data_IF_616627314997
#
_entry.id   IF_616627314997
#
_cell.length_a   1.000
_cell.length_b   1.000
_cell.length_c   1.000
_cell.angle_alpha   90.00
_cell.angle_beta   90.00
_cell.angle_gamma   90.00
#
_symmetry.space_group_name_H-M   'P 1'
#
loop_
_entity.id
_entity.type
_entity.pdbx_description
1 polymer ?
#
# COMPACT_ATOMS: atom_id res chain seq x y z
N UNK A 1 -16.30 11.49 -2.85
CA UNK A 1 -14.44 10.72 -3.03
C UNK A 1 -14.24 9.91 -4.20
N UNK A 2 -15.14 8.77 -4.03
CA UNK A 2 -15.25 7.83 -5.21
C UNK A 2 -16.58 8.25 -6.05
N UNK A 3 -16.53 8.56 -6.79
CA UNK A 3 -17.70 9.35 -7.89
C UNK A 3 -17.25 9.49 -9.51
N UNK A 4 -17.82 9.10 -10.01
CA UNK A 4 -17.43 9.38 -11.70
C UNK A 4 -16.61 10.11 -11.82
N UNK A 5 -16.95 11.25 -12.09
CA UNK A 5 -15.99 12.67 -12.41
C UNK A 5 -14.37 11.86 -11.67
N UNK A 6 -14.12 12.07 -10.40
CA UNK A 6 -12.38 11.65 -9.83
C UNK A 6 -12.28 9.80 -10.70
N UNK A 7 -13.15 9.21 -10.85
CA UNK A 7 -12.80 7.97 -11.22
C UNK A 7 -12.17 8.31 -13.16
N UNK A 8 -12.97 8.74 -13.54
CA UNK A 8 -12.26 9.14 -15.22
C UNK A 8 -11.21 10.02 -15.22
N UNK A 9 -10.72 10.76 -13.88
CA UNK A 9 -10.01 11.48 -14.07
C UNK A 9 -8.49 10.86 -13.66
N UNK A 10 -9.10 9.61 -12.45
CA UNK A 10 -7.98 8.77 -12.15
C UNK A 10 -7.35 7.63 -13.11
N UNK A 11 -8.65 7.51 -14.20
CA UNK A 11 -8.32 6.21 -15.56
C UNK A 11 -7.22 7.09 -16.41
N UNK A 12 -7.38 8.45 -16.78
CA UNK A 12 -7.36 9.41 -17.91
C UNK A 12 -5.66 9.50 -16.81
N UNK A 13 -4.97 9.74 -15.75
CA UNK A 13 -3.87 9.75 -14.72
C UNK A 13 -3.29 8.86 -15.26
N UNK A 14 -3.58 7.90 -15.02
CA UNK A 14 -3.42 6.29 -15.23
C UNK A 14 -2.91 5.95 -16.55
N UNK A 15 -3.81 6.43 -17.85
CA UNK A 15 -3.45 6.66 -19.39
C UNK A 15 -2.04 7.29 -19.37
N UNK A 16 -1.86 8.30 -18.80
CA UNK A 16 -0.91 9.68 -19.10
C UNK A 16 0.44 8.83 -18.17
N UNK A 17 0.74 8.39 -17.18
CA UNK A 17 1.67 7.34 -16.56
C UNK A 17 2.22 6.98 -17.14
N UNK A 18 1.17 5.54 -17.80
CA UNK A 18 1.61 4.56 -18.19
C UNK A 18 1.92 4.90 -19.83
N UNK A 19 1.35 5.76 -20.45
CA UNK A 19 1.94 6.31 -21.81
C UNK A 19 3.26 6.77 -21.67
N UNK A 20 3.66 7.42 -20.71
CA UNK A 20 5.10 7.87 -20.48
C UNK A 20 6.05 7.07 -20.55
N UNK A 21 5.81 6.25 -18.77
CA UNK A 21 6.43 5.57 -18.26
C UNK A 21 6.87 4.22 -18.81
N UNK A 22 6.39 3.24 -19.91
CA UNK A 22 6.08 1.81 -20.33
C UNK A 22 7.28 1.53 -20.55
N UNK A 23 8.49 2.60 -21.38
CA UNK A 23 9.51 2.17 -22.43
C UNK A 23 10.53 2.13 -21.08
N UNK A 24 10.24 2.17 -19.81
CA UNK A 24 11.57 2.62 -19.18
C UNK A 24 11.27 1.08 -18.26
N UNK A 25 12.55 0.50 -18.06
CA UNK A 25 12.82 -0.84 -17.81
C UNK A 25 13.09 -0.93 -16.40
N UNK A 26 13.23 0.66 -16.13
CA UNK A 26 13.24 0.39 -14.32
C UNK A 26 11.71 0.47 -13.35
N UNK A 27 11.04 0.87 -14.62
CA UNK A 27 9.31 0.65 -14.08
C UNK A 27 9.56 -1.14 -13.74
N UNK A 28 8.97 -1.60 -12.90
CA UNK A 28 8.44 -2.85 -12.65
C UNK A 28 6.92 -3.13 -12.57
N UNK A 29 6.77 -2.24 -11.49
CA UNK A 29 5.23 -2.43 -10.81
C UNK A 29 4.48 -0.87 -11.27
N UNK A 30 3.22 -1.02 -11.37
CA UNK A 30 2.55 0.30 -11.16
C UNK A 30 1.69 0.46 -10.20
N UNK A 31 1.70 1.31 -9.34
CA UNK A 31 0.55 1.56 -7.88
C UNK A 31 -0.54 2.46 -8.16
N UNK A 32 -1.29 2.41 -7.95
CA UNK A 32 -2.60 3.12 -8.67
C UNK A 32 -3.16 3.93 -7.86
N UNK A 33 -2.77 3.70 -6.32
CA UNK A 33 -2.95 4.42 -5.13
C UNK A 33 -2.56 4.30 -3.52
N UNK A 34 -2.41 5.35 -3.36
CA UNK A 34 -1.83 5.38 -1.45
C UNK A 34 -2.64 5.33 -0.59
N UNK A 35 -2.95 4.49 0.47
CA UNK A 35 -4.00 4.63 1.09
C UNK A 35 -5.24 4.84 1.18
N UNK A 36 -5.87 4.44 0.26
CA UNK A 36 -7.43 4.80 -0.42
C UNK A 36 -8.11 3.94 1.06
N UNK A 37 -9.32 4.69 1.43
CA UNK A 37 -10.21 4.06 2.49
C UNK A 37 -10.73 2.47 1.86
N UNK A 38 -9.98 1.89 1.52
CA UNK A 38 -10.56 0.41 0.59
C UNK A 38 -11.30 -0.17 1.32
N UNK A 39 -11.27 -0.37 2.52
CA UNK A 39 -12.41 -0.93 3.53
C UNK A 39 -13.89 -0.44 2.85
N UNK A 40 -13.94 0.62 2.44
CA UNK A 40 -15.50 1.01 1.93
C UNK A 40 -15.69 0.42 0.63
N UNK A 41 -17.31 -0.65 0.14
CA UNK A 41 -18.01 -0.95 -0.44
C UNK A 41 -17.63 0.04 -2.31
N UNK A 42 -17.57 1.23 -2.24
CA UNK A 42 -17.51 1.88 -2.89
C UNK A 42 -15.77 2.04 -3.72
N UNK A 43 -15.29 2.23 -2.82
CA UNK A 43 -13.61 2.15 -2.80
C UNK A 43 -13.40 0.47 -3.65
N UNK A 44 -13.76 0.05 -3.02
CA UNK A 44 -13.61 -1.71 -4.01
C UNK A 44 -13.74 -1.94 -5.37
N UNK A 45 -14.84 -0.55 -5.43
CA UNK A 45 -15.80 -0.99 -7.17
C UNK A 45 -14.18 0.07 -7.90
N UNK A 46 -14.04 1.20 -7.07
CA UNK A 46 -13.41 2.28 -7.77
C UNK A 46 -12.50 1.75 -8.24
N UNK A 47 -11.26 0.99 -7.33
CA UNK A 47 -10.48 0.34 -7.40
C UNK A 47 -10.30 -0.72 -8.41
N UNK A 48 -11.56 -1.62 -8.21
CA UNK A 48 -11.37 -2.47 -8.98
C UNK A 48 -11.09 -2.11 -10.85
N UNK A 49 -12.00 -0.71 -11.14
CA UNK A 49 -12.09 -0.52 -12.12
C UNK A 49 -10.80 0.21 -12.16
N UNK A 50 -9.99 1.27 -11.70
CA UNK A 50 -8.64 1.75 -11.80
C UNK A 50 -7.87 0.42 -12.22
N UNK A 51 -7.83 -0.54 -11.53
CA UNK A 51 -6.24 -1.91 -11.80
C UNK A 51 -6.80 -2.39 -13.16
N UNK A 52 -8.08 -2.68 -13.59
CA UNK A 52 -8.57 -3.28 -14.52
C UNK A 52 -8.13 -2.61 -15.67
N UNK A 53 -8.51 -0.99 -15.65
CA UNK A 53 -8.30 -0.35 -16.89
C UNK A 53 -6.86 0.15 -17.32
N UNK A 54 -5.69 0.15 -15.70
CA UNK A 54 -4.09 0.21 -15.82
C UNK A 54 -3.78 -0.89 -16.70
N UNK A 55 -4.25 -2.54 -16.10
CA UNK A 55 -4.27 -3.36 -16.74
C UNK A 55 -4.32 -3.69 -18.15
N UNK A 56 -4.74 -3.00 -18.71
CA UNK A 56 -4.87 -3.19 -20.23
C UNK A 56 -4.19 -1.71 -20.89
N UNK A 57 -4.07 -1.11 -20.20
CA UNK A 57 -2.76 0.01 -20.56
C UNK A 57 -1.84 -0.90 -20.92
N UNK A 58 -0.92 -1.57 -19.70
CA UNK A 58 0.15 -2.26 -19.72
C UNK A 58 0.07 -3.45 -19.28
N UNK A 59 0.03 -4.58 -20.09
CA UNK A 59 -0.56 -6.37 -19.63
C UNK A 59 0.80 -6.56 -19.35
N UNK A 60 2.63 -5.87 -19.40
CA UNK A 60 3.98 -6.78 -19.33
C UNK A 60 4.16 -6.70 -18.01
N UNK A 61 3.43 -5.90 -16.94
CA UNK A 61 3.85 -5.36 -15.33
C UNK A 61 2.70 -5.47 -14.40
N UNK A 62 3.00 -5.95 -13.28
CA UNK A 62 1.63 -6.05 -12.56
C UNK A 62 1.13 -4.89 -11.75
N UNK A 63 0.01 -5.09 -11.24
CA UNK A 63 -0.25 -3.46 -11.08
C UNK A 63 -1.15 -4.06 -9.53
N UNK A 64 -0.72 -2.67 -8.62
CA UNK A 64 -0.78 -2.65 -7.18
C UNK A 64 -1.58 -1.64 -6.57
N UNK A 65 -1.90 -1.72 -5.39
CA UNK A 65 -2.00 -0.28 -4.59
C UNK A 65 -1.88 -0.26 -3.67
N UNK A 66 -1.52 0.67 -2.68
CA UNK A 66 -0.55 0.61 -0.93
C UNK A 66 -1.90 0.37 -0.06
N UNK A 67 -1.80 -0.53 0.25
CA UNK A 67 -3.14 -0.26 1.83
C UNK A 67 -2.90 0.03 3.11
N UNK A 68 -3.03 0.60 3.89
CA UNK A 68 -3.44 0.52 5.01
C UNK A 68 -4.51 0.08 6.16
N UNK A 69 -5.53 -0.77 5.31
CA UNK A 69 -6.15 -0.83 5.88
C UNK A 69 -5.97 -2.59 6.29
N UNK A 70 -7.03 -3.22 7.03
CA UNK A 70 -7.30 -5.08 7.21
C UNK A 70 -7.66 -5.95 6.52
N UNK A 71 -6.03 -6.36 6.18
CA UNK A 71 -6.90 -7.91 5.43
C UNK A 71 -8.34 -8.26 5.24
N UNK A 72 -8.65 -8.20 5.94
CA UNK A 72 -10.43 -8.88 6.26
C UNK A 72 -11.56 -7.98 5.48
N UNK A 73 -11.26 -6.75 5.13
CA UNK A 73 -12.10 -5.43 5.97
C UNK A 73 -11.95 -4.92 3.74
N UNK A 74 -10.28 -5.35 3.20
CA UNK A 74 -9.85 -4.22 2.01
C UNK A 74 -10.54 -5.09 0.86
N UNK A 75 -11.38 -4.25 0.38
CA UNK A 75 -12.34 -4.17 -1.12
C UNK A 75 -11.41 -4.59 -2.48
N UNK A 76 -10.49 -3.90 -2.27
CA UNK A 76 -9.54 -3.70 -3.65
C UNK A 76 -8.56 -4.70 -3.52
N UNK A 77 -7.99 -5.17 -2.63
CA UNK A 77 -6.69 -5.97 -2.06
C UNK A 77 -7.12 -7.54 -3.32
N UNK A 78 -8.28 -8.45 -3.64
CA UNK A 78 -8.69 -9.62 -4.37
C UNK A 78 -8.17 -8.83 -6.30
N UNK A 79 -8.00 -7.63 -6.76
CA UNK A 79 -8.05 -7.25 -7.75
C UNK A 79 -6.70 -7.13 -8.19
N UNK A 80 -5.49 -6.48 -7.49
CA UNK A 80 -4.08 -6.20 -7.66
C UNK A 80 -3.42 -7.73 -7.69
N UNK A 81 -2.34 -7.67 -7.80
CA UNK A 81 -0.92 -8.38 -8.62
C UNK A 81 -0.06 -8.89 -7.45
N UNK A 82 0.47 -7.73 -6.89
CA UNK A 82 0.71 -7.58 -5.55
C UNK A 82 0.19 -6.72 -4.57
N UNK A 83 0.49 -7.36 -3.46
CA UNK A 83 -0.12 -6.50 -1.63
C UNK A 83 1.04 -6.25 -1.22
N UNK A 84 0.72 -4.43 -1.64
CA UNK A 84 1.65 -3.24 -0.51
C UNK A 84 0.81 -3.22 0.39
N UNK A 85 1.74 -2.88 1.63
CA UNK A 85 0.86 -2.84 3.16
C UNK A 85 1.90 -1.88 3.67
N UNK A 86 1.25 -0.38 3.94
CA UNK A 86 1.77 0.24 4.87
C UNK A 86 1.67 0.00 6.90
N UNK A 87 2.48 -0.40 7.27
CA UNK A 87 2.53 -0.26 8.52
C UNK A 87 3.13 0.59 9.62
N UNK A 88 3.08 1.16 10.76
CA UNK A 88 3.84 1.39 11.39
C UNK A 88 3.59 1.26 12.86
N UNK A 89 3.70 -0.13 13.01
CA UNK A 89 3.55 -0.74 14.69
C UNK A 89 5.33 0.10 15.34
N UNK A 90 4.50 0.09 16.75
CA UNK A 90 5.36 1.04 17.29
C UNK A 90 5.27 2.44 17.48
N UNK A 91 4.59 3.15 16.38
CA UNK A 91 4.90 4.22 15.78
C UNK A 91 3.56 4.85 16.15
N UNK A 92 2.11 4.40 15.56
CA UNK A 92 0.97 4.95 15.53
C UNK A 92 0.18 3.84 16.16
N UNK A 93 0.93 2.38 16.85
CA UNK A 93 0.43 1.94 17.90
C UNK A 93 1.39 1.34 18.99
N UNK A 94 0.75 1.30 19.69
CA UNK A 94 1.47 0.34 20.75
C UNK A 94 2.75 1.25 21.14
N UNK A 95 2.89 2.89 21.21
CA UNK A 95 3.65 3.77 21.38
C UNK A 95 5.00 3.02 21.98
N UNK A 96 6.39 2.94 21.00
CA UNK A 96 7.88 2.74 21.68
C UNK A 96 7.62 1.56 22.19
N UNK A 97 6.64 0.58 22.21
CA UNK A 97 7.18 -1.14 22.42
C UNK A 97 7.47 -1.95 21.23
N UNK A 98 8.88 -1.75 20.84
CA UNK A 98 9.42 -2.06 20.30
C UNK A 98 9.11 -3.96 19.76
N UNK A 99 9.32 -4.58 21.01
CA UNK A 99 9.38 -5.90 21.42
C UNK A 99 7.57 -6.40 20.68
N UNK A 100 6.58 -5.75 20.27
CA UNK A 100 5.84 -6.05 19.89
C UNK A 100 5.42 -6.35 18.18
N UNK A 101 6.71 -5.57 17.93
CA UNK A 101 6.46 -5.15 16.31
C UNK A 101 6.70 -6.58 15.55
N UNK A 102 7.97 -8.03 15.71
CA UNK A 102 8.07 -8.42 15.34
C UNK A 102 6.50 -9.92 15.32
N UNK A 103 5.89 -9.74 16.23
CA UNK A 103 4.22 -10.61 16.40
C UNK A 103 3.46 -10.05 15.76
N UNK A 104 3.12 -8.70 15.77
CA UNK A 104 2.36 -8.32 14.89
C UNK A 104 2.52 -8.08 13.95
N UNK A 105 3.73 -7.67 12.64
CA UNK A 105 4.27 -8.02 11.46
C UNK A 105 3.77 -9.30 11.14
N UNK A 106 4.29 -10.39 11.86
CA UNK A 106 4.12 -11.66 11.14
C UNK A 106 2.47 -11.88 11.37
N UNK A 107 1.69 -11.47 12.35
CA UNK A 107 0.64 -12.03 11.86
C UNK A 107 -0.18 -11.06 11.02
N UNK A 108 0.24 -9.39 10.63
CA UNK A 108 -0.11 -9.14 9.51
C UNK A 108 0.18 -10.14 7.87
N UNK A 109 1.22 -10.55 7.92
CA UNK A 109 1.98 -11.03 6.89
C UNK A 109 1.00 -12.21 6.31
N UNK A 110 1.25 -12.79 7.46
CA UNK A 110 0.49 -14.34 7.40
C UNK A 110 -1.40 -14.52 7.19
N UNK A 111 -1.92 -13.27 8.04
CA UNK A 111 -3.37 -13.17 7.08
C UNK A 111 -3.16 -12.59 6.38
N UNK A 112 -2.52 -11.68 5.50
CA UNK A 112 -2.56 -11.32 4.22
C UNK A 112 -2.66 -12.38 3.44
N UNK A 113 -1.23 -13.32 3.48
CA UNK A 113 -0.79 -14.38 2.85
C UNK A 113 -1.99 -15.33 3.22
N UNK A 114 -2.57 -15.93 3.56
CA UNK A 114 -3.59 -16.80 3.87
C UNK A 114 -4.68 -16.51 3.14
N UNK A 115 -5.18 -15.22 3.03
CA UNK A 115 -6.28 -14.74 2.30
C UNK A 115 -6.13 -14.78 1.18
N UNK A 116 -5.26 -13.67 0.50
CA UNK A 116 -4.89 -13.59 -0.73
C UNK A 116 -4.54 -14.56 -1.69
N UNK A 117 -3.47 -15.29 -1.13
CA UNK A 117 -2.24 -15.83 -1.16
C UNK A 117 -1.06 -15.37 -3.13
N UNK A 118 -0.85 -14.16 -2.58
CA UNK A 118 0.02 -13.05 -3.59
C UNK A 118 1.33 -12.82 -2.68
N UNK A 119 1.79 -12.67 -3.54
CA UNK A 119 3.25 -11.77 -2.81
C UNK A 119 2.65 -10.31 -2.13
N UNK A 120 3.65 -10.06 -0.83
CA UNK A 120 3.39 -8.94 -0.07
C UNK A 120 4.88 -8.22 -0.30
N UNK A 121 4.77 -6.58 -0.42
CA UNK A 121 5.73 -5.77 0.24
C UNK A 121 5.36 -5.61 1.12
N UNK A 122 5.98 -4.76 2.40
CA UNK A 122 6.28 -3.58 2.96
C UNK A 122 6.64 -2.68 2.28
N UNK A 123 5.43 -1.67 2.15
CA UNK A 123 5.68 -0.41 1.05
C UNK A 123 6.38 0.63 1.54
N UNK A 124 6.04 0.59 2.96
CA UNK A 124 6.02 1.76 4.43
C UNK A 124 6.24 1.58 5.09
N UNK A 125 7.20 1.40 6.06
CA UNK A 125 7.23 1.30 7.88
C UNK A 125 8.26 2.47 8.01
N UNK A 126 8.27 2.98 9.49
CA UNK A 126 9.18 4.13 10.02
C UNK A 126 8.76 4.72 11.34
N UNK A 127 9.39 5.68 11.42
CA UNK A 127 9.17 6.10 12.94
C UNK A 127 10.27 7.41 12.45
N UNK A 128 9.27 8.48 12.95
CA UNK A 128 9.93 10.02 13.04
C UNK A 128 11.31 10.34 13.99
N UNK A 129 12.16 10.55 13.33
CA UNK A 129 13.73 11.13 14.52
C UNK A 129 13.96 12.36 13.83
N UNK A 130 13.89 13.00 15.16
CA UNK A 130 14.76 14.40 15.52
C UNK A 130 16.26 14.37 15.42
N UNK A 131 16.97 15.16 14.01
CA UNK A 131 17.99 15.39 14.13
C UNK A 131 18.91 15.83 15.57
N UNK A 132 19.81 14.69 16.16
CA UNK A 132 20.68 15.23 17.35
C UNK A 132 19.83 14.61 18.35
N UNK A 133 18.67 13.88 18.68
CA UNK A 133 18.15 13.30 19.51
C UNK A 133 18.41 12.02 19.70
N UNK A 134 19.83 12.03 20.78
CA UNK A 134 19.51 10.38 20.85
C UNK A 134 19.58 9.91 22.68
N UNK A 135 19.25 8.44 22.46
CA UNK A 135 18.63 8.18 23.58
C UNK A 135 19.28 6.68 24.03
N UNK A 136 19.97 6.14 25.04
CA UNK A 136 19.30 4.67 25.23
C UNK A 136 19.24 4.27 26.57
N UNK A 137 18.18 3.05 26.69
CA UNK A 137 17.51 2.60 25.50
C UNK A 137 16.55 3.53 24.74
N UNK A 138 16.01 3.40 23.39
CA UNK A 138 15.57 4.15 22.02
C UNK A 138 14.16 4.35 22.79
N UNK A 139 13.93 5.84 22.70
CA UNK A 139 12.85 6.38 22.46
C UNK A 139 12.17 6.88 21.68
N UNK A 140 10.79 6.90 21.19
CA UNK A 140 10.36 7.70 20.08
C UNK A 140 10.86 9.08 19.68
N UNK A 141 10.75 9.75 18.49
CA UNK A 141 11.98 10.40 18.28
C UNK A 141 13.23 10.80 18.10
N UNK A 142 13.93 9.93 19.05
CA UNK A 142 15.57 9.43 18.87
C UNK A 142 16.43 8.94 17.72
N UNK A 143 17.47 9.08 17.48
CA UNK A 143 17.78 9.27 15.96
C UNK A 143 19.27 8.01 16.89
N UNK A 144 20.37 7.30 16.00
CA UNK A 144 21.18 6.37 16.49
C UNK A 144 22.44 7.34 15.70
#
# INVERSE_FOLDING_TARGET
>A
FFNNVSLQNHMQVMEEVVRRDKNHPAVVMWSVANEPASYLESAGYYLKMVIAHTKALDPSRPVAFVTRSNYAADKGAPYVDVICVNSYYSWYNDFGHLELIQRQLTTQFENWYKTYQKPIIQSEYGAEAIVGFHQDPPLMFTEE
#
